data_IF_553819865513
#
_entry.id   IF_553819865513
#
_cell.length_a   1.000
_cell.length_b   1.000
_cell.length_c   1.000
_cell.angle_alpha   90.00
_cell.angle_beta   90.00
_cell.angle_gamma   90.00
#
_symmetry.space_group_name_H-M   'P 1'
#
loop_
_entity.id
_entity.type
_entity.pdbx_description
1 polymer ?
#
# COMPACT_ATOMS: atom_id res chain seq x y z
N UNK A 1 -26.57 5.60 20.20
CA UNK A 1 -25.48 5.27 20.87
C UNK A 1 -25.37 4.43 19.68
N UNK A 2 -25.44 3.37 19.22
CA UNK A 2 -24.91 2.30 18.22
C UNK A 2 -24.46 3.33 17.34
N UNK A 3 -25.06 4.15 16.35
CA UNK A 3 -25.17 4.68 15.25
C UNK A 3 -23.49 5.47 15.51
N UNK A 4 -23.51 6.29 16.15
CA UNK A 4 -22.15 6.85 16.95
C UNK A 4 -20.41 6.01 17.03
N UNK A 5 -21.42 5.01 17.47
CA UNK A 5 -19.93 3.80 18.00
C UNK A 5 -19.46 3.16 16.21
N UNK A 6 -20.64 2.92 15.78
CA UNK A 6 -20.01 2.33 14.49
C UNK A 6 -19.80 3.47 13.40
N UNK A 7 -20.14 4.79 13.25
CA UNK A 7 -19.05 6.45 12.74
C UNK A 7 -18.18 5.94 13.45
N UNK A 8 -17.46 5.84 14.66
CA UNK A 8 -16.13 6.39 15.23
C UNK A 8 -15.48 5.18 15.00
N UNK A 9 -15.56 4.18 14.75
CA UNK A 9 -15.01 2.20 14.38
C UNK A 9 -14.79 2.90 12.80
N UNK A 10 -15.89 3.17 12.38
CA UNK A 10 -15.58 3.43 10.95
C UNK A 10 -14.36 4.55 10.24
N UNK A 11 -14.58 5.61 10.91
CA UNK A 11 -13.75 6.50 11.08
C UNK A 11 -12.07 6.03 11.39
N UNK A 12 -12.34 5.43 12.52
CA UNK A 12 -10.69 5.07 13.00
C UNK A 12 -10.24 3.89 11.65
N UNK A 13 -11.09 2.76 11.05
CA UNK A 13 -10.73 1.90 9.52
C UNK A 13 -10.49 2.80 8.90
N UNK A 14 -10.95 3.62 8.30
CA UNK A 14 -10.88 4.71 7.29
C UNK A 14 -8.90 5.58 7.71
N UNK A 15 -8.83 5.52 8.25
CA UNK A 15 -7.82 5.89 8.79
C UNK A 15 -6.35 5.05 8.73
N UNK A 16 -6.45 3.96 8.46
CA UNK A 16 -5.54 2.67 8.67
C UNK A 16 -5.64 3.06 7.08
N UNK A 17 -5.96 2.66 6.45
CA UNK A 17 -6.32 2.44 4.72
C UNK A 17 -5.58 4.11 4.35
N UNK A 18 -5.28 5.13 5.18
CA UNK A 18 -5.00 6.49 4.55
C UNK A 18 -2.80 5.95 5.34
N UNK A 19 -2.80 6.07 6.63
CA UNK A 19 -1.43 5.44 6.63
C UNK A 19 -1.03 4.25 6.20
N UNK A 20 -1.17 3.28 5.59
CA UNK A 20 -0.84 2.54 4.52
C UNK A 20 -0.42 3.13 3.52
N UNK A 21 -1.31 3.83 3.15
CA UNK A 21 -1.43 4.46 1.76
C UNK A 21 -0.29 5.83 1.54
N UNK A 22 -0.13 6.39 2.74
CA UNK A 22 0.28 7.68 2.91
C UNK A 22 2.41 6.70 3.40
N UNK A 23 2.37 6.05 3.71
CA UNK A 23 3.84 4.96 3.41
C UNK A 23 4.13 4.57 2.40
N UNK A 24 3.14 4.62 1.67
CA UNK A 24 3.12 3.79 0.26
C UNK A 24 3.37 4.70 -0.67
N UNK A 25 2.99 6.24 -0.83
CA UNK A 25 3.55 7.27 -1.06
C UNK A 25 5.32 7.92 -0.56
N UNK A 26 5.82 7.80 0.50
CA UNK A 26 7.31 8.06 0.69
C UNK A 26 7.94 6.85 0.41
N UNK A 27 7.61 5.68 0.11
CA UNK A 27 7.78 4.28 -0.38
C UNK A 27 8.03 4.32 -1.99
N UNK A 28 7.66 4.68 -2.70
CA UNK A 28 7.68 5.28 -3.86
C UNK A 28 7.94 6.86 -4.25
N UNK A 29 8.53 7.70 -3.21
CA UNK A 29 9.43 8.77 -3.42
C UNK A 29 10.88 8.54 -3.06
N UNK A 30 10.67 7.71 -2.23
CA UNK A 30 12.17 7.08 -1.77
C UNK A 30 12.51 6.66 -3.04
N UNK A 31 11.94 5.50 -3.96
CA UNK A 31 12.23 4.47 -4.85
C UNK A 31 12.04 5.62 -6.05
N UNK A 32 11.68 6.80 -6.11
CA UNK A 32 11.84 7.44 -7.31
C UNK A 32 13.43 8.34 -7.03
N UNK A 33 13.61 8.67 -5.96
CA UNK A 33 14.82 9.75 -5.51
C UNK A 33 16.09 8.25 -6.26
N UNK A 34 15.65 7.12 -5.18
CA UNK A 34 17.06 6.03 -5.49
C UNK A 34 17.72 6.22 -7.09
N UNK A 35 16.19 6.06 -8.02
CA UNK A 35 16.49 5.15 -9.56
C UNK A 35 17.09 7.00 -10.08
N UNK A 36 16.51 8.26 -10.20
CA UNK A 36 17.21 9.57 -10.16
C UNK A 36 18.68 9.85 -10.12
N UNK A 37 18.80 9.16 -9.07
CA UNK A 37 20.48 8.89 -8.56
C UNK A 37 21.10 8.32 -9.54
N UNK A 38 21.22 6.84 -9.63
CA UNK A 38 21.44 5.93 -10.50
C UNK A 38 21.53 6.57 -11.82
N UNK A 39 20.52 7.09 -12.06
CA UNK A 39 20.65 7.15 -13.66
C UNK A 39 20.75 9.00 -14.28
N UNK A 40 21.42 9.50 -13.22
CA UNK A 40 21.79 11.11 -13.42
C UNK A 40 20.73 11.78 -14.08
N UNK A 41 18.94 11.50 -13.32
CA UNK A 41 17.87 12.51 -14.22
C UNK A 41 17.90 13.01 -12.95
N UNK A 42 18.56 14.37 -13.66
CA UNK A 42 18.43 16.54 -12.46
C UNK A 42 16.64 17.03 -13.02
N UNK A 43 16.48 17.13 -14.22
CA UNK A 43 15.47 17.49 -14.58
C UNK A 43 14.12 16.79 -13.81
N UNK A 44 12.55 17.85 -14.22
CA UNK A 44 11.94 17.14 -14.15
C UNK A 44 11.16 16.54 -12.42
N UNK A 45 12.01 16.60 -11.78
CA UNK A 45 12.44 16.47 -9.90
C UNK A 45 10.50 16.12 -10.09
N UNK A 46 9.96 17.20 -9.84
CA UNK A 46 8.49 17.50 -9.10
C UNK A 46 7.78 16.59 -10.04
N UNK A 47 7.19 16.28 -11.22
CA UNK A 47 6.77 16.05 -12.45
C UNK A 47 6.79 14.77 -12.12
N UNK A 48 7.95 13.84 -11.57
CA UNK A 48 8.60 12.61 -11.61
C UNK A 48 7.90 12.33 -10.27
N UNK A 49 7.74 13.43 -9.06
CA UNK A 49 7.22 13.06 -7.80
C UNK A 49 6.08 13.12 -7.33
N UNK A 50 5.08 13.79 -8.26
CA UNK A 50 3.70 13.91 -8.00
C UNK A 50 3.28 12.39 -8.59
N UNK A 51 3.23 12.02 -9.48
CA UNK A 51 2.59 10.87 -9.88
C UNK A 51 3.46 10.11 -8.65
N UNK A 52 4.65 9.50 -8.28
CA UNK A 52 5.32 8.47 -7.65
C UNK A 52 4.52 8.99 -5.98
N UNK A 53 3.91 9.97 -5.73
CA UNK A 53 3.32 10.01 -4.15
C UNK A 53 2.09 9.48 -4.37
N UNK A 54 1.43 10.24 -5.27
CA UNK A 54 -0.33 10.00 -5.78
C UNK A 54 -0.62 8.89 -5.79
N UNK A 55 0.10 8.07 -6.68
CA UNK A 55 -0.24 7.09 -7.74
C UNK A 55 -0.32 5.36 -6.49
N UNK A 56 1.05 5.50 -5.63
CA UNK A 56 1.03 4.53 -5.25
C UNK A 56 -0.17 4.68 -3.32
N UNK A 57 -0.45 5.89 -3.44
CA UNK A 57 -1.29 6.07 -2.27
C UNK A 57 -2.64 6.14 -2.26
N UNK A 58 -3.17 6.19 -3.62
CA UNK A 58 -4.31 6.57 -3.75
C UNK A 58 -4.55 4.46 -4.62
N UNK A 59 -3.27 3.78 -4.93
CA UNK A 59 -3.93 2.53 -5.35
C UNK A 59 -3.56 1.80 -3.98
N UNK A 60 -3.20 1.95 -2.96
CA UNK A 60 -2.57 1.07 -2.34
C UNK A 60 -3.99 1.43 -1.14
N UNK A 61 -4.42 2.31 -1.15
CA UNK A 61 -5.74 2.75 0.15
C UNK A 61 -6.60 1.66 -0.64
N UNK A 62 -7.44 2.29 -2.34
CA UNK A 62 -8.61 1.44 -2.54
C UNK A 62 -8.24 -0.26 -2.95
N UNK A 63 -6.84 -0.51 -3.38
CA UNK A 63 -7.00 -2.21 -2.84
C UNK A 63 -7.05 -2.09 -1.63
N UNK A 64 -6.67 -2.04 -0.60
CA UNK A 64 -6.55 -2.27 0.68
C UNK A 64 -7.99 -2.26 1.18
N UNK A 65 -8.70 -1.07 0.58
CA UNK A 65 -10.12 -0.82 0.88
C UNK A 65 -11.09 -2.20 0.54
N UNK A 66 -10.95 -2.57 -0.94
CA UNK A 66 -11.70 -3.63 -1.41
C UNK A 66 -11.19 -5.22 -1.03
N UNK A 67 -10.14 -5.24 -0.91
CA UNK A 67 -9.55 -6.73 -0.43
C UNK A 67 -9.13 -7.16 0.77
N UNK A 68 -9.08 -6.20 1.65
CA UNK A 68 -9.06 -6.18 3.19
C UNK A 68 -10.39 -5.78 4.19
N UNK A 69 -10.79 -4.93 3.75
CA UNK A 69 -11.91 -3.79 4.55
C UNK A 69 -13.11 -4.75 3.90
N UNK A 70 -13.74 -4.61 2.68
CA UNK A 70 -14.93 -4.90 2.58
C UNK A 70 -15.30 -6.40 2.61
N UNK A 71 -14.20 -7.29 2.35
CA UNK A 71 -14.33 -9.00 2.62
C UNK A 71 -14.46 -8.66 4.39
N UNK A 72 -14.08 -8.47 5.44
CA UNK A 72 -13.90 -8.19 6.34
C UNK A 72 -15.22 -7.70 7.12
N UNK A 73 -15.69 -6.67 6.25
CA UNK A 73 -17.13 -6.54 7.18
C UNK A 73 -18.11 -7.15 6.47
N UNK A 74 -17.99 -7.62 5.76
CA UNK A 74 -18.99 -8.70 4.99
C UNK A 74 -19.15 -9.84 5.56
N UNK A 75 -18.21 -10.53 6.54
CA UNK A 75 -17.99 -12.00 6.98
C UNK A 75 -17.70 -13.11 6.32
N UNK A 76 -16.72 -12.77 5.26
CA UNK A 76 -16.13 -13.42 4.68
C UNK A 76 -14.88 -14.00 4.67
N UNK A 77 -14.22 -12.88 5.48
CA UNK A 77 -13.39 -12.95 6.36
C UNK A 77 -13.50 -12.95 7.88
N UNK A 78 -13.71 -14.72 8.19
CA UNK A 78 -13.96 -14.95 9.67
C UNK A 78 -12.78 -15.20 10.11
N UNK A 79 -12.10 -15.35 9.55
CA UNK A 79 -10.67 -16.10 10.03
C UNK A 79 -9.36 -15.21 10.67
N UNK A 80 -8.92 -14.85 11.15
CA UNK A 80 -7.93 -14.00 12.05
C UNK A 80 -6.52 -13.92 11.02
N UNK A 81 -6.48 -14.88 10.92
CA UNK A 81 -4.89 -15.50 10.16
C UNK A 81 -5.16 -14.96 8.38
N UNK A 82 -6.18 -15.16 8.07
CA UNK A 82 -6.69 -14.84 6.46
C UNK A 82 -6.54 -13.20 6.36
N UNK A 83 -7.59 -12.94 7.78
CA UNK A 83 -7.50 -11.03 7.30
C UNK A 83 -5.73 -10.84 7.12
N UNK A 84 -5.00 -10.91 8.46
CA UNK A 84 -3.57 -11.16 8.42
C UNK A 84 -2.50 -10.93 7.69
N UNK A 85 -2.67 -12.17 6.93
CA UNK A 85 -2.22 -12.76 5.72
C UNK A 85 -2.23 -11.35 4.99
N UNK A 86 -3.46 -11.32 4.53
CA UNK A 86 -4.11 -10.94 3.18
C UNK A 86 -3.65 -9.17 3.31
N UNK A 87 -3.87 -8.84 4.36
CA UNK A 87 -3.22 -7.35 4.75
C UNK A 87 -1.74 -7.24 4.92
N UNK A 88 -0.91 -8.29 5.18
CA UNK A 88 0.15 -8.42 4.79
C UNK A 88 0.82 -8.34 3.66
N UNK A 89 0.53 -9.20 2.95
CA UNK A 89 0.41 -9.52 1.69
C UNK A 89 0.37 -8.09 0.27
N UNK A 90 -1.07 -7.45 0.75
CA UNK A 90 -1.43 -6.40 0.11
C UNK A 90 -0.66 -5.14 0.25
N UNK A 91 -0.04 -5.05 1.47
CA UNK A 91 1.02 -4.17 2.06
C UNK A 91 2.16 -4.41 1.38
N UNK A 92 2.88 -5.59 1.13
CA UNK A 92 3.91 -5.18 0.95
C UNK A 92 4.07 -5.83 -0.61
N UNK A 93 3.32 -6.16 -1.60
CA UNK A 93 2.57 -6.03 -2.58
C UNK A 93 2.14 -4.77 -3.72
N UNK A 94 1.49 -4.08 -2.87
CA UNK A 94 0.95 -2.94 -3.30
C UNK A 94 1.41 -1.60 -3.10
N UNK A 95 1.70 -1.86 -1.58
CA UNK A 95 2.22 -0.26 -0.80
C UNK A 95 3.96 -0.66 -1.29
N UNK A 96 4.74 -1.82 -1.13
CA UNK A 96 5.94 -1.84 -1.01
C UNK A 96 6.57 -2.16 -2.32
N UNK A 97 6.04 -3.41 -3.11
CA UNK A 97 6.58 -3.64 -4.41
C UNK A 97 6.50 -2.92 -5.41
N UNK A 98 4.99 -2.68 -5.73
CA UNK A 98 4.63 -1.86 -6.55
C UNK A 98 5.09 -0.60 -6.92
N UNK A 99 5.19 0.17 -5.95
CA UNK A 99 5.82 1.58 -6.16
C UNK A 99 7.63 1.69 -7.16
N UNK A 100 8.14 0.55 -6.27
CA UNK A 100 9.15 0.68 -6.48
C UNK A 100 9.28 0.22 -8.36
N UNK A 101 8.85 -1.34 -8.35
CA UNK A 101 8.36 -1.48 -10.23
C UNK A 101 8.20 -0.62 -10.86
N UNK A 102 6.92 0.43 -9.89
CA UNK A 102 6.55 1.61 -11.07
C UNK A 102 7.57 3.26 -11.27
N UNK A 103 8.29 2.65 -10.47
CA UNK A 103 9.36 4.42 -10.34
C UNK A 103 10.34 3.93 -11.46
N UNK A 104 10.67 2.58 -11.84
CA UNK A 104 11.66 2.18 -12.73
C UNK A 104 11.44 2.30 -14.63
N UNK A 105 10.26 1.98 -15.48
CA UNK A 105 9.63 2.94 -16.37
C UNK A 105 10.10 4.23 -16.62
N UNK A 106 8.78 4.54 -15.23
CA UNK A 106 9.36 6.24 -15.29
C UNK A 106 10.39 7.11 -15.18
N UNK A 107 11.03 6.45 -14.38
CA UNK A 107 12.76 6.80 -14.08
C UNK A 107 13.50 6.26 -15.88
N UNK A 108 12.86 5.60 -16.01
CA UNK A 108 13.80 5.24 -17.73
C UNK A 108 13.56 5.80 -18.81
N UNK A 109 11.75 6.23 -19.03
CA UNK A 109 11.43 7.43 -20.34
C UNK A 109 11.80 8.63 -19.48
N UNK A 110 12.12 9.38 -18.45
CA UNK A 110 12.98 10.59 -17.98
C UNK A 110 14.67 10.61 -19.00
N UNK A 111 15.24 9.01 -18.43
CA UNK A 111 16.37 9.16 -18.79
C UNK A 111 16.49 9.47 -20.32
N UNK A 112 15.41 8.36 -21.25
CA UNK A 112 15.58 8.25 -22.56
C UNK A 112 14.95 10.00 -22.85
N UNK A 113 13.96 10.54 -22.71
CA UNK A 113 13.92 11.87 -22.92
C UNK A 113 14.61 12.76 -22.60
N UNK A 114 15.42 13.15 -21.52
CA UNK A 114 16.41 13.85 -21.31
C UNK A 114 17.81 13.92 -21.84
N UNK A 115 18.36 12.01 -22.11
CA UNK A 115 19.49 11.66 -22.71
C UNK A 115 20.81 11.85 -21.82
N UNK A 116 20.27 11.77 -20.38
CA UNK A 116 20.23 12.04 -19.31
C UNK A 116 21.46 10.62 -19.15
N UNK A 117 21.35 9.42 -19.54
CA UNK A 117 22.69 8.45 -19.34
C UNK A 117 22.16 7.52 -20.57
N UNK A 118 23.51 7.08 -21.39
CA UNK A 118 23.13 6.38 -22.34
C UNK A 118 22.41 4.92 -22.76
N UNK A 119 21.33 4.94 -23.07
CA UNK A 119 20.76 4.04 -22.77
C UNK A 119 21.46 2.19 -23.38
N UNK A 120 21.35 1.35 -23.11
CA UNK A 120 21.80 -0.26 -23.94
C UNK A 120 21.06 0.18 -25.22
N UNK A 121 22.18 -0.53 -26.14
CA UNK A 121 21.57 -1.56 -26.78
C UNK A 121 20.60 -2.46 -26.57
N UNK A 122 19.37 -2.59 -27.91
CA UNK A 122 18.23 -4.18 -27.05
C UNK A 122 18.71 -5.05 -26.55
N UNK A 123 20.06 -5.82 -26.81
CA UNK A 123 20.81 -7.17 -26.71
C UNK A 123 21.51 -7.02 -25.37
N UNK A 124 21.44 -5.96 -24.17
CA UNK A 124 22.20 -5.33 -23.10
C UNK A 124 20.67 -4.96 -22.08
N UNK A 125 19.64 -4.83 -22.79
CA UNK A 125 18.98 -3.99 -22.01
C UNK A 125 18.22 -4.21 -20.81
N UNK A 126 18.03 -5.66 -20.80
CA UNK A 126 17.38 -6.16 -19.74
C UNK A 126 18.38 -6.54 -18.47
N UNK A 127 19.72 -6.87 -18.81
CA UNK A 127 20.33 -7.13 -18.21
C UNK A 127 21.03 -5.35 -17.33
N UNK A 128 20.87 -4.60 -17.77
CA UNK A 128 21.07 -3.17 -17.56
C UNK A 128 20.20 -2.89 -16.74
N UNK A 129 18.54 -3.08 -17.12
CA UNK A 129 17.50 -2.63 -16.12
C UNK A 129 17.63 -3.70 -14.58
N UNK A 130 18.16 -4.88 -14.48
CA UNK A 130 18.29 -6.03 -13.30
C UNK A 130 19.27 -5.55 -12.35
N UNK A 131 20.62 -4.49 -13.43
CA UNK A 131 21.82 -4.51 -12.68
C UNK A 131 21.66 -2.91 -12.23
N UNK A 132 20.79 -2.27 -12.62
CA UNK A 132 20.16 -0.76 -12.06
C UNK A 132 19.42 -0.90 -10.63
N UNK A 133 17.96 -2.20 -10.61
CA UNK A 133 17.14 -2.10 -10.11
C UNK A 133 17.77 -2.41 -8.59
N UNK A 134 18.75 -3.43 -8.94
CA UNK A 134 19.37 -4.61 -7.66
C UNK A 134 19.62 -3.48 -6.39
N UNK A 135 20.60 -2.77 -6.62
CA UNK A 135 20.69 -1.40 -5.52
C UNK A 135 19.55 -1.39 -5.05
N UNK A 136 18.93 -0.88 -5.30
CA UNK A 136 17.17 -0.23 -5.57
C UNK A 136 16.11 -0.91 -4.17
N UNK A 137 16.15 -2.55 -5.25
CA UNK A 137 15.62 -3.45 -4.30
C UNK A 137 16.18 -3.60 -2.49
N UNK A 138 17.18 -3.87 -2.97
CA UNK A 138 18.24 -4.05 -1.63
C UNK A 138 18.07 -3.31 -0.81
N UNK A 139 17.96 -1.89 -0.99
CA UNK A 139 17.75 -0.49 -0.16
C UNK A 139 16.35 -0.26 0.25
N UNK A 140 15.72 -0.69 -0.21
CA UNK A 140 14.34 -0.93 -0.11
C UNK A 140 13.73 -2.10 0.36
N UNK A 141 14.55 -3.05 0.69
CA UNK A 141 13.88 -4.25 1.50
C UNK A 141 12.93 -3.73 2.42
N UNK A 142 13.97 -2.83 3.04
CA UNK A 142 13.25 -2.35 4.55
C UNK A 142 12.15 -1.51 4.52
N UNK A 143 11.44 -1.04 3.43
CA UNK A 143 10.39 0.00 3.29
C UNK A 143 9.36 -1.74 3.27
N UNK A 144 9.60 -2.32 2.53
CA UNK A 144 8.85 -3.48 1.78
C UNK A 144 8.41 -4.19 3.08
N UNK A 145 9.26 -4.53 3.96
CA UNK A 145 9.33 -5.45 5.11
C UNK A 145 8.46 -4.27 6.47
N UNK A 146 8.61 -3.25 6.51
CA UNK A 146 8.06 -2.11 6.80
C UNK A 146 6.44 -1.75 6.72
N UNK A 147 6.36 -2.12 4.84
CA UNK A 147 4.84 -2.29 4.50
C UNK A 147 4.22 -3.44 4.66
N UNK A 148 4.61 -4.51 4.77
CA UNK A 148 4.34 -5.61 4.95
C UNK A 148 4.09 -5.76 6.51
N UNK A 149 4.49 -5.38 7.48
CA UNK A 149 4.16 -5.36 8.94
C UNK A 149 3.27 -4.20 9.29
N UNK A 150 3.09 -3.57 8.78
CA UNK A 150 2.08 -2.19 8.95
C UNK A 150 0.97 -2.64 8.22
N UNK A 151 0.89 -3.31 7.13
CA UNK A 151 -0.01 -4.21 6.61
C UNK A 151 -0.95 -5.15 7.69
N UNK A 152 -0.12 -5.94 7.91
CA UNK A 152 -0.57 -7.02 9.44
C UNK A 152 -0.70 -6.41 10.38
N UNK A 153 -0.54 -5.57 10.48
CA UNK A 153 -0.35 -4.76 12.23
C UNK A 153 -2.25 -4.13 12.35
N UNK A 154 -2.55 -3.18 10.94
CA UNK A 154 -3.58 -3.05 10.70
C UNK A 154 -4.63 -3.32 10.21
N UNK A 155 -4.51 -4.97 9.68
CA UNK A 155 -5.22 -5.98 9.43
C UNK A 155 -6.16 -6.94 10.64
N UNK A 156 -4.99 -7.54 11.38
CA UNK A 156 -5.16 -7.65 13.08
C UNK A 156 -6.05 -6.55 13.48
N UNK A 157 -5.63 -5.25 14.17
CA UNK A 157 -6.90 -4.04 14.41
C UNK A 157 -8.11 -4.03 13.57
N UNK A 158 -8.21 -3.98 12.70
CA UNK A 158 -9.59 -4.36 12.06
C UNK A 158 -10.31 -5.81 12.17
N UNK A 159 -9.33 -6.69 12.52
CA UNK A 159 -10.23 -8.06 12.52
C UNK A 159 -10.77 -7.72 13.93
N UNK A 160 -9.92 -7.10 15.58
CA UNK A 160 -10.75 -7.25 16.45
C UNK A 160 -11.60 -5.59 16.46
N UNK A 161 -11.45 -4.95 15.94
CA UNK A 161 -12.60 -3.96 15.82
C UNK A 161 -13.58 -4.92 15.42
N UNK A 162 -13.91 -5.31 14.20
CA UNK A 162 -15.27 -6.14 13.56
C UNK A 162 -15.44 -6.82 14.61
N UNK A 163 -14.80 -7.74 15.12
CA UNK A 163 -15.45 -8.62 16.21
C UNK A 163 -16.25 -8.03 17.63
N UNK A 164 -15.62 -6.69 17.84
CA UNK A 164 -16.46 -6.26 18.66
C UNK A 164 -17.51 -5.72 18.27
N UNK A 165 -17.90 -5.43 16.97
CA UNK A 165 -18.91 -4.51 16.97
C UNK A 165 -19.89 -5.21 16.23
N UNK A 166 -19.43 -6.66 15.88
CA UNK A 166 -20.74 -7.86 15.25
C UNK A 166 -21.12 -8.41 17.17
N UNK A 167 -20.67 -8.38 18.10
CA UNK A 167 -20.64 -8.79 19.30
C UNK A 167 -21.99 -8.12 19.90
N UNK A 168 -21.86 -6.43 19.90
CA UNK A 168 -22.45 -5.69 20.48
C UNK A 168 -24.07 -5.35 19.20
N UNK A 169 -24.04 -5.83 17.69
CA UNK A 169 -25.18 -5.90 17.66
C UNK A 169 -25.47 -7.34 17.54
N UNK A 170 -25.18 -8.08 17.75
CA UNK A 170 -26.11 -9.51 18.63
C UNK A 170 -26.31 -9.17 19.81
N UNK A 171 -26.16 -8.47 20.97
CA UNK A 171 -26.47 -8.26 22.24
C UNK A 171 -27.62 -7.23 22.11
N UNK A 172 -27.52 -6.68 20.64
CA UNK A 172 -28.82 -5.51 20.48
C UNK A 172 -29.88 -6.51 19.91
N UNK A 173 -29.70 -7.07 19.20
CA UNK A 173 -30.92 -7.92 18.31
C UNK A 173 -31.57 -8.94 19.22
N UNK A 174 -30.97 -9.61 20.30
CA UNK A 174 -31.16 -10.66 21.35
C UNK A 174 -32.00 -9.07 22.40
N UNK A 175 -31.95 -8.26 22.75
CA UNK A 175 -32.46 -7.11 23.35
C UNK A 175 -33.80 -6.62 22.69
N UNK A 176 -34.18 -6.31 21.36
CA UNK A 176 -35.34 -6.59 20.52
C UNK A 176 -36.20 -7.52 20.46
N UNK A 177 -35.65 -8.68 20.41
CA UNK A 177 -36.26 -9.91 20.45
C UNK A 177 -36.64 -10.31 21.90
N UNK A 178 -36.04 -9.40 23.05
CA UNK A 178 -36.92 -9.75 24.00
C UNK A 178 -38.06 -8.60 24.73
N UNK A 179 -38.36 -7.54 23.65
CA UNK A 179 -38.81 -6.54 24.03
C UNK A 179 -40.35 -6.60 23.40
N UNK A 180 -40.53 -7.47 21.93
CA UNK A 180 -41.57 -7.71 20.96
C UNK A 180 -42.32 -8.76 21.58
#
# INVERSE_FOLDING_TARGET
>A
LLKQLSFFHRKLCNHGSYFLGANASICGLAANNFFRNILHVRKASIVSALPMAVIPFISTAAVYEVFVREPLFSGLLNCEVCAVVRGGLIGAAVGGLYPILLALPVNASLAARYSSTPLPGKENLLRFWLTTAQPVFRKMSLGVVIQALTGLYLATKHHGIYGKVLQQLNTSRDLEELQG
#
